data_IF_321952689002
#
_entry.id   IF_321952689002
#
_cell.length_a   1.000
_cell.length_b   1.000
_cell.length_c   1.000
_cell.angle_alpha   90.00
_cell.angle_beta   90.00
_cell.angle_gamma   90.00
#
_symmetry.space_group_name_H-M   'P 1'
#
loop_
_entity.id
_entity.type
_entity.pdbx_description
1 polymer ?
#
# COMPACT_ATOMS: atom_id res chain seq x y z
N UNK A 1 12.82 -16.57 23.60
CA UNK A 1 12.81 -16.46 22.19
C UNK A 1 11.35 -17.14 20.97
N UNK A 2 10.71 -16.30 20.86
CA UNK A 2 9.60 -16.37 20.11
C UNK A 2 10.03 -16.74 18.66
N UNK A 3 10.09 -17.70 18.49
CA UNK A 3 9.89 -18.82 17.06
C UNK A 3 9.31 -18.18 16.86
N UNK A 4 9.91 -17.56 14.95
CA UNK A 4 9.06 -16.87 14.24
C UNK A 4 8.40 -17.75 13.43
N UNK A 5 7.49 -18.10 13.78
CA UNK A 5 6.42 -19.13 12.19
C UNK A 5 6.95 -18.60 11.08
N UNK A 6 7.75 -19.20 10.31
CA UNK A 6 7.87 -18.98 8.38
C UNK A 6 7.56 -18.48 7.59
N UNK A 7 6.83 -17.45 6.90
CA UNK A 7 6.43 -17.12 6.38
C UNK A 7 5.37 -17.94 5.52
N UNK A 8 4.33 -17.79 5.31
CA UNK A 8 3.25 -18.32 5.03
C UNK A 8 3.22 -18.38 3.55
N UNK A 9 3.61 -19.67 2.67
CA UNK A 9 2.87 -19.50 1.43
C UNK A 9 2.04 -19.17 0.91
N UNK A 10 1.96 -18.05 0.16
CA UNK A 10 0.41 -17.52 -0.33
C UNK A 10 0.46 -17.50 -2.00
N UNK A 11 -1.18 -17.76 -2.25
CA UNK A 11 -1.34 -17.67 -3.86
C UNK A 11 -2.53 -16.19 -4.08
N UNK A 12 -1.37 -15.52 -5.37
CA UNK A 12 -2.65 -14.44 -5.27
C UNK A 12 -3.72 -14.69 -6.38
N UNK A 13 -4.78 -14.07 -5.66
CA UNK A 13 -6.23 -14.11 -6.65
C UNK A 13 -5.74 -13.79 -7.94
N UNK A 14 -7.01 -14.17 -8.71
CA UNK A 14 -6.56 -13.95 -10.02
C UNK A 14 -6.23 -11.94 -10.48
N UNK A 15 -7.35 -11.33 -9.91
CA UNK A 15 -7.42 -9.88 -9.88
C UNK A 15 -5.88 -9.50 -9.11
N UNK A 16 -5.46 -9.92 -8.53
CA UNK A 16 -4.44 -9.39 -7.45
C UNK A 16 -2.98 -10.02 -8.45
N UNK A 17 -3.16 -11.08 -8.99
CA UNK A 17 -2.07 -11.19 -9.83
C UNK A 17 -1.89 -10.45 -11.08
N UNK A 18 -3.17 -10.00 -11.86
CA UNK A 18 -3.83 -9.16 -12.89
C UNK A 18 -2.48 -8.03 -12.58
N UNK A 19 -3.65 -7.18 -11.29
CA UNK A 19 -2.68 -6.00 -11.20
C UNK A 19 -1.33 -5.61 -10.69
N UNK A 20 -0.69 -6.90 -10.12
CA UNK A 20 0.95 -7.29 -10.00
C UNK A 20 1.53 -7.41 -11.34
N UNK A 21 1.20 -8.09 -12.39
CA UNK A 21 1.65 -7.91 -13.73
C UNK A 21 1.47 -6.77 -14.44
N UNK A 22 0.48 -6.19 -14.82
CA UNK A 22 0.20 -4.80 -15.19
C UNK A 22 0.98 -4.09 -14.60
N UNK A 23 1.10 -3.43 -13.70
CA UNK A 23 1.92 -2.71 -12.78
C UNK A 23 3.88 -2.93 -12.89
N UNK A 24 4.20 -4.27 -12.55
CA UNK A 24 5.10 -4.91 -13.41
C UNK A 24 5.59 -4.25 -14.90
N UNK A 25 5.15 -4.44 -15.94
CA UNK A 25 5.10 -4.31 -17.13
C UNK A 25 5.08 -2.49 -17.73
N UNK A 26 4.19 -2.24 -16.74
CA UNK A 26 4.48 -0.72 -16.91
C UNK A 26 5.53 -0.18 -15.89
N UNK A 27 5.89 -0.36 -15.45
CA UNK A 27 7.20 -0.12 -14.52
C UNK A 27 8.63 -0.42 -15.60
N UNK A 28 8.51 -1.27 -16.01
CA UNK A 28 9.70 -1.74 -16.92
C UNK A 28 9.58 -0.86 -18.20
N UNK A 29 8.60 -0.89 -18.36
CA UNK A 29 8.34 0.34 -19.91
C UNK A 29 8.55 2.03 -19.38
N UNK A 30 8.18 2.52 -17.94
CA UNK A 30 7.93 4.07 -18.02
C UNK A 30 8.95 3.99 -16.66
N UNK A 31 10.16 4.46 -16.81
CA UNK A 31 11.04 4.89 -16.11
C UNK A 31 10.66 6.76 -15.00
N UNK A 32 10.30 6.35 -13.60
CA UNK A 32 10.06 7.33 -13.05
C UNK A 32 8.76 7.31 -13.22
N UNK A 33 7.70 6.39 -13.95
CA UNK A 33 6.42 6.27 -13.89
C UNK A 33 5.85 6.55 -12.75
N UNK A 34 4.47 7.13 -12.79
CA UNK A 34 3.27 6.58 -11.87
C UNK A 34 1.74 5.89 -11.94
N UNK A 35 1.81 4.82 -10.89
CA UNK A 35 0.28 3.98 -11.43
C UNK A 35 -0.74 3.97 -10.14
N UNK A 36 -1.40 3.89 -10.43
CA UNK A 36 -2.91 3.70 -9.60
C UNK A 36 -3.47 2.31 -9.48
N UNK A 37 -3.54 2.32 -8.76
CA UNK A 37 -4.19 0.78 -7.92
C UNK A 37 -5.65 1.51 -7.20
N UNK A 38 -6.94 1.71 -8.39
CA UNK A 38 -8.36 1.88 -7.48
C UNK A 38 -8.99 0.65 -7.16
N UNK A 39 -8.83 -0.10 -6.38
CA UNK A 39 -9.40 -1.15 -6.06
C UNK A 39 -9.92 -0.98 -4.66
N UNK A 40 -10.94 -1.62 -4.48
CA UNK A 40 -12.13 -2.11 -3.46
C UNK A 40 -11.34 -1.94 -2.14
N UNK A 41 -12.03 -1.70 -1.05
CA UNK A 41 -11.84 -2.62 0.51
C UNK A 41 -11.69 -4.10 0.41
N UNK A 42 -10.63 -4.19 0.72
CA UNK A 42 -10.76 -6.39 1.23
C UNK A 42 -10.08 -6.58 -0.32
N UNK A 43 -9.63 -5.61 -0.85
CA UNK A 43 -9.07 -6.31 -2.57
C UNK A 43 -7.64 -7.04 -2.43
N UNK A 44 -7.11 -6.77 -0.73
CA UNK A 44 -5.81 -7.04 -0.43
C UNK A 44 -4.32 -6.58 -0.65
N UNK A 45 -4.64 -5.24 -1.31
CA UNK A 45 -3.61 -4.09 -1.53
C UNK A 45 -2.25 -4.65 -0.75
N UNK A 46 -1.98 -4.43 0.06
CA UNK A 46 -0.86 -4.96 0.93
C UNK A 46 -0.15 -5.79 0.96
N UNK A 47 -0.79 -7.38 0.79
CA UNK A 47 -0.55 -8.49 0.09
C UNK A 47 0.12 -8.52 -1.48
N UNK A 48 -0.71 -8.09 -2.41
CA UNK A 48 -0.33 -7.47 -3.48
C UNK A 48 0.81 -6.25 -4.03
N UNK A 49 1.08 -5.40 -3.28
CA UNK A 49 2.43 -4.77 -3.28
C UNK A 49 3.93 -5.53 -3.07
N UNK A 50 3.56 -5.91 -1.70
CA UNK A 50 4.54 -6.81 -1.40
C UNK A 50 5.32 -7.70 -2.38
N UNK A 51 4.23 -8.62 -2.90
CA UNK A 51 4.71 -9.41 -3.93
C UNK A 51 5.50 -8.81 -5.29
N UNK A 52 4.28 -7.20 -5.46
CA UNK A 52 5.22 -6.69 -6.81
C UNK A 52 6.62 -6.13 -6.33
N UNK A 53 7.25 -5.79 -5.45
CA UNK A 53 8.20 -5.19 -5.06
C UNK A 53 9.38 -6.41 -4.79
N UNK A 54 8.45 -7.72 -4.64
CA UNK A 54 9.74 -9.22 -4.64
C UNK A 54 9.68 -9.28 -6.06
N UNK A 55 8.68 -9.17 -6.87
CA UNK A 55 8.74 -9.68 -8.68
C UNK A 55 9.40 -8.78 -8.70
N UNK A 56 9.99 -7.53 -8.77
CA UNK A 56 10.77 -6.72 -9.41
C UNK A 56 12.15 -6.22 -8.81
N UNK A 57 12.58 -7.26 -7.71
CA UNK A 57 13.43 -7.46 -6.63
C UNK A 57 13.64 -5.91 -6.30
N UNK A 58 12.76 -4.86 -5.40
CA UNK A 58 13.06 -3.61 -5.20
C UNK A 58 13.80 -3.92 -3.69
N UNK A 59 14.57 -2.86 -3.41
CA UNK A 59 15.56 -2.83 -2.41
C UNK A 59 15.06 -2.04 -1.22
N UNK A 60 14.96 -1.04 -1.65
CA UNK A 60 14.09 0.15 -1.22
C UNK A 60 12.63 0.60 -1.61
N UNK A 61 11.40 0.38 -0.42
CA UNK A 61 10.31 0.48 -0.76
C UNK A 61 9.73 1.55 0.61
N UNK A 62 9.24 2.80 0.11
CA UNK A 62 8.63 3.52 1.51
C UNK A 62 7.36 3.70 0.80
N UNK A 63 6.63 3.14 2.13
CA UNK A 63 5.33 3.35 2.28
C UNK A 63 4.82 4.70 3.29
N UNK A 64 3.85 5.51 2.24
CA UNK A 64 3.13 6.56 3.28
C UNK A 64 2.00 6.64 2.94
N UNK A 65 0.69 6.84 4.53
CA UNK A 65 -0.15 6.65 4.32
C UNK A 65 -0.32 7.77 4.85
N UNK A 66 -2.15 8.32 5.02
CA UNK A 66 -2.69 9.59 5.44
C UNK A 66 -3.06 8.78 6.86
N UNK A 67 -3.63 7.36 6.73
CA UNK A 67 -4.34 6.67 8.06
C UNK A 67 -3.36 5.98 8.63
N UNK A 68 -2.68 6.38 9.75
CA UNK A 68 -1.94 5.72 10.42
C UNK A 68 -2.57 4.57 11.18
N UNK A 69 -3.69 4.07 11.68
CA UNK A 69 -4.19 3.34 12.13
C UNK A 69 -3.97 2.06 11.20
N UNK A 70 -3.45 2.05 9.85
CA UNK A 70 -3.35 1.26 8.80
C UNK A 70 -2.24 0.50 8.94
N UNK A 71 -1.52 1.42 9.87
CA UNK A 71 -0.25 0.34 9.97
C UNK A 71 0.30 -0.82 10.43
N UNK A 72 -0.99 -1.05 11.33
CA UNK A 72 -0.84 -2.90 12.11
C UNK A 72 -1.18 -3.86 10.58
N UNK A 73 -2.26 -3.23 9.81
CA UNK A 73 -2.25 -4.52 8.02
C UNK A 73 -0.58 -4.44 7.76
N UNK A 74 -0.52 -3.32 7.08
CA UNK A 74 0.65 -3.56 6.82
C UNK A 74 1.96 -3.94 7.54
N UNK A 75 2.18 -4.21 8.62
CA UNK A 75 2.52 -4.82 9.42
C UNK A 75 2.52 -6.49 9.90
N UNK A 76 1.44 -6.86 9.83
CA UNK A 76 0.90 -7.70 10.17
C UNK A 76 1.10 -9.10 8.81
N UNK A 77 0.40 -8.30 7.78
CA UNK A 77 1.10 -8.46 6.36
C UNK A 77 2.66 -8.82 5.98
N UNK A 78 3.86 -8.10 6.43
CA UNK A 78 4.77 -8.43 6.51
C UNK A 78 5.64 -9.62 6.82
N UNK A 79 5.07 -9.60 8.53
CA UNK A 79 5.24 -10.42 9.06
C UNK A 79 4.68 -11.65 8.67
N UNK A 80 3.26 -12.08 7.94
CA UNK A 80 2.76 -12.90 7.81
C UNK A 80 3.23 -13.53 6.26
N UNK A 81 3.53 -12.86 5.80
CA UNK A 81 3.75 -13.25 3.99
C UNK A 81 5.18 -12.83 3.43
N UNK A 82 6.14 -11.79 4.10
CA UNK A 82 7.36 -11.70 3.80
C UNK A 82 8.43 -12.37 4.77
N UNK A 83 8.05 -11.74 6.16
CA UNK A 83 9.13 -11.66 7.27
C UNK A 83 11.00 -11.66 7.16
N UNK A 84 11.36 -12.06 8.29
CA UNK A 84 13.42 -11.74 7.62
C UNK A 84 13.67 -12.34 6.68
N UNK A 85 13.09 -13.55 6.35
CA UNK A 85 13.91 -14.89 5.27
C UNK A 85 13.87 -14.26 4.26
N UNK A 86 12.70 -13.00 3.98
CA UNK A 86 12.53 -12.59 2.20
C UNK A 86 13.79 -11.74 2.13
N UNK A 87 14.95 -11.63 3.26
CA UNK A 87 15.45 -10.58 2.77
C UNK A 87 15.15 -9.02 3.40
N UNK A 88 13.73 -8.57 3.56
CA UNK A 88 13.72 -7.66 4.23
C UNK A 88 13.34 -7.35 5.32
N UNK A 89 13.65 -5.87 5.80
CA UNK A 89 13.75 -5.48 6.85
C UNK A 89 12.47 -4.43 7.44
N UNK A 90 12.11 -4.37 7.88
CA UNK A 90 10.81 -3.52 8.05
C UNK A 90 11.00 -2.63 9.30
N UNK A 91 11.25 -1.28 8.84
CA UNK A 91 11.42 -0.21 9.16
C UNK A 91 10.14 1.00 9.96
N UNK A 92 10.03 1.38 10.98
CA UNK A 92 8.95 2.77 11.34
C UNK A 92 9.19 2.65 12.32
N UNK A 93 8.61 4.15 13.02
CA UNK A 93 8.42 4.86 13.88
C UNK A 93 7.50 5.53 14.01
N UNK A 94 6.07 5.11 13.27
CA UNK A 94 4.77 5.40 13.58
C UNK A 94 4.26 4.38 15.30
N UNK A 95 4.38 5.23 16.56
CA UNK A 95 3.82 5.07 17.54
C UNK A 95 3.00 3.82 18.19
N UNK A 96 2.06 3.19 16.34
CA UNK A 96 1.06 1.76 16.63
C UNK A 96 1.88 0.84 16.43
N UNK A 97 3.37 0.99 16.09
CA UNK A 97 4.08 -0.35 15.87
C UNK A 97 5.01 -0.26 16.87
N UNK A 98 5.46 0.71 17.73
CA UNK A 98 5.89 0.96 18.73
C UNK A 98 6.56 -0.44 19.65
N UNK A 99 7.59 -0.81 19.84
CA UNK A 99 7.59 -2.28 20.55
C UNK A 99 7.33 -3.59 20.21
N UNK A 100 6.51 -3.84 18.82
CA UNK A 100 6.39 -4.69 18.03
C UNK A 100 7.54 -5.32 17.84
N UNK A 101 7.51 -6.86 17.21
CA UNK A 101 8.83 -7.85 16.99
C UNK A 101 9.18 -7.17 15.61
N UNK A 102 10.28 -7.30 15.67
CA UNK A 102 10.82 -6.95 13.62
C UNK A 102 10.61 -5.48 13.44
N UNK A 103 9.89 -4.93 14.19
CA UNK A 103 9.87 -3.61 13.48
C UNK A 103 11.21 -2.95 14.30
N UNK A 104 11.59 -2.15 13.29
CA UNK A 104 13.16 -1.28 13.73
C UNK A 104 13.15 -0.27 13.51
N UNK A 105 14.01 0.46 14.05
CA UNK A 105 13.96 2.32 14.09
C UNK A 105 15.30 2.64 13.00
N UNK A 106 15.36 3.53 12.34
CA UNK A 106 16.77 3.66 11.31
C UNK A 106 18.16 3.28 12.35
N UNK A 107 18.19 3.91 13.12
CA UNK A 107 19.36 2.91 13.87
C UNK A 107 19.40 1.18 14.08
N UNK A 108 18.44 0.60 13.93
CA UNK A 108 18.83 -0.77 14.12
C UNK A 108 18.68 -1.04 12.86
N UNK A 109 18.26 -0.61 11.78
CA UNK A 109 18.30 -1.15 10.81
C UNK A 109 19.63 -0.86 9.74
N UNK A 110 20.30 0.39 10.52
CA UNK A 110 22.02 0.77 10.04
C UNK A 110 22.74 -0.28 10.86
N UNK A 111 22.28 -1.21 12.41
CA UNK A 111 23.26 -1.69 12.54
C UNK A 111 22.80 -3.35 12.47
N UNK A 112 21.64 -3.68 11.68
CA UNK A 112 20.87 -4.70 11.00
C UNK A 112 22.04 -4.69 9.39
N UNK A 113 22.20 -4.28 9.23
CA UNK A 113 22.86 -3.89 8.00
C UNK A 113 24.39 -4.12 7.98
N UNK A 114 24.87 -3.43 8.73
CA UNK A 114 26.35 -3.32 9.13
C UNK A 114 26.70 -4.74 9.53
N UNK A 115 26.18 -5.74 10.40
CA UNK A 115 26.17 -6.80 11.32
C UNK A 115 25.55 -7.93 9.88
N UNK A 116 25.34 -8.25 9.04
CA UNK A 116 24.97 -9.03 8.15
C UNK A 116 25.54 -9.22 6.71
N UNK A 117 25.87 -10.80 7.10
CA UNK A 117 26.66 -10.89 5.75
C UNK A 117 26.04 -10.74 4.11
N UNK A 118 24.86 -10.31 4.58
CA UNK A 118 23.96 -10.28 3.20
C UNK A 118 23.38 -8.76 3.63
N UNK A 119 22.90 -8.06 2.16
CA UNK A 119 22.62 -6.98 1.57
C UNK A 119 21.10 -7.09 2.00
N UNK A 120 20.44 -6.70 2.90
CA UNK A 120 18.89 -6.51 3.66
C UNK A 120 18.40 -5.15 2.58
N UNK A 121 17.09 -5.54 2.22
CA UNK A 121 16.34 -5.02 1.83
C UNK A 121 15.34 -4.03 2.38
N UNK A 122 15.07 -2.82 2.07
CA UNK A 122 14.19 -1.89 3.11
C UNK A 122 12.92 -1.73 2.90
N UNK A 123 12.06 -2.12 3.67
CA UNK A 123 10.58 -1.53 3.58
C UNK A 123 10.01 -0.55 5.01
N UNK A 124 9.56 0.54 4.43
CA UNK A 124 9.52 1.58 5.42
C UNK A 124 8.26 2.26 5.40
N UNK A 125 7.68 2.07 7.03
CA UNK A 125 6.22 2.87 6.73
C UNK A 125 6.31 3.71 7.47
N UNK A 126 6.17 4.66 7.11
CA UNK A 126 5.45 6.00 7.65
C UNK A 126 4.29 6.64 7.05
N UNK A 127 4.30 7.69 8.70
CA UNK A 127 2.23 8.83 7.96
C UNK A 127 2.99 9.44 7.63
N UNK A 128 1.82 10.40 6.97
CA UNK A 128 2.07 11.44 6.36
C UNK A 128 1.89 12.58 7.01
N UNK A 129 1.05 12.14 8.29
CA UNK A 129 1.79 13.17 9.37
C UNK A 129 2.55 13.36 9.91
N UNK A 130 4.01 12.23 10.65
CA UNK A 130 4.73 11.95 10.91
C UNK A 130 5.63 12.99 9.79
N UNK A 131 5.63 12.62 8.21
CA UNK A 131 6.04 13.43 7.42
C UNK A 131 6.48 14.81 7.62
N UNK A 132 4.70 15.45 7.09
CA UNK A 132 4.69 17.03 7.29
C UNK A 132 5.56 16.99 8.56
N UNK A 133 5.35 16.54 9.61
CA UNK A 133 6.13 16.98 10.78
C UNK A 133 7.70 17.39 10.75
N UNK A 134 7.75 16.46 9.70
CA UNK A 134 9.70 16.89 9.80
C UNK A 134 10.42 17.92 8.82
N UNK A 135 11.50 18.54 9.44
CA UNK A 135 11.69 19.82 8.85
C UNK A 135 12.00 19.72 7.56
N UNK A 136 12.71 18.71 6.83
CA UNK A 136 12.90 17.94 5.74
C UNK A 136 11.60 18.17 4.83
N UNK A 137 10.64 18.37 5.11
CA UNK A 137 9.13 18.21 4.49
C UNK A 137 8.49 19.51 4.97
N UNK A 138 8.90 20.75 5.30
CA UNK A 138 8.21 21.85 5.74
C UNK A 138 7.90 21.85 7.25
N UNK A 139 7.99 20.76 7.94
CA UNK A 139 7.56 20.87 9.76
C UNK A 139 9.30 21.59 10.36
N UNK A 140 8.60 21.25 11.56
CA UNK A 140 9.65 21.88 12.27
C UNK A 140 10.46 20.64 12.97
N UNK A 141 10.58 19.75 13.59
CA UNK A 141 11.20 18.36 13.85
C UNK A 141 12.00 18.15 12.77
N UNK A 142 13.69 17.97 14.20
CA UNK A 142 14.27 17.04 12.85
C UNK A 142 14.48 15.54 13.54
N UNK A 143 13.65 15.37 12.24
CA UNK A 143 13.24 14.06 12.21
C UNK A 143 13.19 13.43 10.66
N UNK A 144 13.45 12.23 9.80
CA UNK A 144 13.38 11.47 9.16
C UNK A 144 13.78 12.10 7.91
N UNK A 145 14.88 12.47 7.81
CA UNK A 145 16.15 13.07 6.99
C UNK A 145 16.16 12.11 5.73
N UNK A 146 16.64 10.70 6.33
CA UNK A 146 17.28 9.61 5.57
C UNK A 146 15.92 9.27 4.24
N UNK A 147 14.52 9.76 4.28
CA UNK A 147 13.92 9.66 3.48
C UNK A 147 14.24 10.92 2.55
N UNK A 148 14.51 11.57 2.07
CA UNK A 148 15.47 12.68 1.20
C UNK A 148 16.52 12.51 0.89
N UNK A 149 17.13 11.57 1.53
CA UNK A 149 18.54 11.09 1.28
C UNK A 149 18.63 10.02 0.20
N UNK A 150 17.97 8.92 0.65
CA UNK A 150 17.93 8.06 0.02
C UNK A 150 17.06 7.86 -1.57
N UNK A 151 17.45 7.09 -2.34
CA UNK A 151 16.95 6.39 -3.55
C UNK A 151 15.66 5.46 -3.55
N UNK A 152 14.67 5.51 -3.37
CA UNK A 152 13.27 4.49 -3.13
C UNK A 152 13.46 3.88 -4.46
N UNK A 153 13.59 2.47 -4.87
CA UNK A 153 12.75 1.62 -5.81
C UNK A 153 11.35 2.35 -6.05
N UNK A 154 10.85 2.04 -4.72
CA UNK A 154 9.14 2.38 -5.06
C UNK A 154 8.82 3.21 -4.06
N UNK A 155 8.01 4.43 -3.78
CA UNK A 155 7.25 4.95 -3.46
C UNK A 155 5.98 4.46 -3.59
N UNK A 156 5.01 4.43 -2.25
CA UNK A 156 3.91 3.54 -1.99
C UNK A 156 3.19 4.32 -1.51
N UNK A 157 2.13 4.95 -1.50
CA UNK A 157 1.08 6.74 -1.02
C UNK A 157 -0.62 5.76 -1.29
N UNK A 158 -0.42 5.14 0.17
CA UNK A 158 -1.93 4.52 0.70
C UNK A 158 -3.04 5.61 1.02
N UNK A 159 -3.86 6.06 0.31
CA UNK A 159 -5.06 6.69 0.67
C UNK A 159 -4.63 8.30 1.15
N UNK A 160 -3.40 8.71 0.46
CA UNK A 160 -2.91 10.24 0.61
C UNK A 160 -4.11 11.33 0.23
N UNK A 161 -4.63 10.67 -0.72
CA UNK A 161 -5.82 11.78 -1.99
C UNK A 161 -7.09 12.05 -0.57
N UNK A 162 -6.89 11.95 0.90
CA UNK A 162 -7.90 11.68 2.16
C UNK A 162 -7.31 13.01 2.57
N UNK A 163 -5.92 13.38 2.24
CA UNK A 163 -5.33 14.43 3.00
C UNK A 163 -6.05 16.32 2.59
N UNK A 164 -5.74 16.47 3.89
CA UNK A 164 -6.64 18.11 3.81
C UNK A 164 -6.24 18.76 2.92
N UNK A 165 -4.64 18.92 2.72
CA UNK A 165 -4.29 19.69 1.65
C UNK A 165 -3.22 19.27 0.49
N UNK A 166 -3.45 18.88 -0.85
CA UNK A 166 -3.02 18.70 -1.82
C UNK A 166 -1.96 18.66 -1.87
N UNK A 167 -1.90 20.18 -2.10
CA UNK A 167 -0.29 21.19 -2.90
C UNK A 167 0.43 20.79 -1.72
N UNK A 168 0.87 20.68 -0.66
CA UNK A 168 1.46 20.81 0.47
C UNK A 168 1.90 19.39 1.01
N UNK A 169 1.04 18.21 0.46
CA UNK A 169 1.41 16.95 0.50
C UNK A 169 2.23 16.61 -1.35
N UNK A 170 1.80 17.06 -2.44
CA UNK A 170 2.15 16.66 -3.36
C UNK A 170 3.55 17.20 -3.46
N UNK A 171 4.13 18.79 -3.19
CA UNK A 171 5.19 19.44 -2.38
C UNK A 171 6.20 18.48 -1.49
N UNK A 172 5.70 17.71 -1.08
CA UNK A 172 6.75 16.69 0.27
C UNK A 172 6.95 15.38 -0.47
N UNK A 173 6.03 15.13 -1.02
CA UNK A 173 6.28 13.55 -1.96
C UNK A 173 7.08 14.22 -3.34
N UNK A 174 7.03 15.44 -3.67
CA UNK A 174 8.35 15.84 -4.40
C UNK A 174 10.10 15.63 -4.50
N UNK A 175 10.21 15.98 -2.79
CA UNK A 175 11.28 15.52 -2.45
C UNK A 175 12.01 14.28 -2.11
N UNK A 176 11.18 13.43 -1.99
CA UNK A 176 11.15 11.98 -2.54
C UNK A 176 12.21 11.39 -3.54
N UNK A 177 13.09 10.89 -3.46
CA UNK A 177 13.88 10.55 -4.52
C UNK A 177 13.35 9.10 -4.72
N UNK A 178 12.85 8.66 -6.46
CA UNK A 178 12.22 7.92 -6.40
C UNK A 178 12.01 7.19 -7.42
N UNK A 179 12.27 5.96 -8.22
CA UNK A 179 11.81 5.19 -9.53
C UNK A 179 10.60 4.78 -9.66
N UNK A 180 9.90 4.80 -9.00
CA UNK A 180 8.53 4.19 -9.39
C UNK A 180 7.50 4.84 -8.25
N UNK A 181 6.71 5.61 -8.40
CA UNK A 181 5.38 5.67 -7.75
C UNK A 181 3.90 4.77 -7.82
N UNK A 182 3.86 4.36 -6.82
CA UNK A 182 2.22 3.19 -6.85
C UNK A 182 0.74 4.12 -6.05
N UNK A 183 0.78 4.55 -6.28
CA UNK A 183 -0.78 5.11 -5.75
C UNK A 183 -1.82 3.77 -5.44
N UNK A 184 -2.72 3.91 -4.08
CA UNK A 184 -3.43 2.87 -3.78
C UNK A 184 -4.92 3.73 -3.43
N UNK A 185 -6.01 3.29 -4.17
CA UNK A 185 -6.92 4.05 -3.22
C UNK A 185 -8.06 3.36 -3.36
N UNK A 186 -9.38 3.15 -2.51
CA UNK A 186 -10.55 2.56 -2.32
C UNK A 186 -11.46 3.21 -2.80
N UNK A 187 -11.14 5.02 -3.14
CA UNK A 187 -12.91 5.53 -3.50
C UNK A 187 -12.13 6.33 -4.71
N UNK A 188 -12.66 5.32 -6.17
CA UNK A 188 -12.06 5.86 -7.39
C UNK A 188 -12.05 7.41 -7.85
N UNK A 189 -13.30 8.04 -7.17
CA UNK A 189 -13.81 9.46 -8.17
C UNK A 189 -12.80 10.28 -7.83
N UNK A 190 -12.18 10.88 -7.07
CA UNK A 190 -11.11 12.12 -6.68
C UNK A 190 -9.97 11.68 -7.61
N UNK A 191 -9.62 10.58 -7.50
CA UNK A 191 -8.51 10.65 -8.36
C UNK A 191 -8.11 10.42 -10.00
N UNK A 192 -9.29 9.90 -10.88
CA UNK A 192 -10.21 9.82 -12.01
C UNK A 192 -10.56 11.15 -12.20
N UNK A 193 -10.85 11.98 -11.28
CA UNK A 193 -11.66 13.61 -12.16
C UNK A 193 -10.42 14.58 -12.32
N UNK A 194 -9.14 14.21 -11.62
CA UNK A 194 -8.19 15.15 -12.11
C UNK A 194 -6.98 14.57 -13.23
N UNK A 195 -7.48 13.95 -13.87
CA UNK A 195 -6.84 13.26 -15.46
C UNK A 195 -5.39 13.26 -15.05
N UNK A 196 -5.29 12.72 -13.73
CA UNK A 196 -3.44 12.59 -13.16
C UNK A 196 -3.14 11.45 -13.43
N UNK A 197 -3.57 10.48 -13.92
CA UNK A 197 -3.44 9.30 -14.99
C UNK A 197 -3.62 8.79 -15.84
N UNK A 198 -2.34 8.52 -17.28
CA UNK A 198 -3.50 7.87 -18.49
C UNK A 198 -3.96 6.38 -17.89
N UNK A 199 -5.04 6.13 -19.16
CA UNK A 199 -5.38 5.20 -18.99
C UNK A 199 -4.75 4.00 -19.06
N UNK A 200 -3.69 3.39 -19.10
CA UNK A 200 -2.80 2.37 -19.34
C UNK A 200 -2.21 2.33 -17.85
N UNK A 201 -2.02 3.96 -16.74
CA UNK A 201 -1.32 3.99 -15.45
C UNK A 201 -2.73 3.69 -14.44
N UNK A 202 -3.10 2.86 -14.93
CA UNK A 202 -4.56 2.42 -14.26
C UNK A 202 -5.29 1.42 -14.14
N UNK A 203 -5.00 0.38 -12.89
CA UNK A 203 -5.77 -1.25 -12.82
C UNK A 203 -6.93 -0.55 -11.75
N UNK A 204 -7.94 -1.07 -12.13
CA UNK A 204 -9.63 -1.26 -11.54
C UNK A 204 -10.23 -2.56 -11.13
N UNK A 205 -10.39 -2.42 -9.98
CA UNK A 205 -10.96 -3.55 -9.37
C UNK A 205 -12.10 -2.93 -8.24
N UNK A 206 -13.14 -2.80 -9.28
CA UNK A 206 -14.38 -2.76 -8.51
C UNK A 206 -15.43 -3.80 -7.47
N UNK A 207 -16.81 -2.95 -6.82
CA UNK A 207 -17.19 -4.38 -6.50
C UNK A 207 -18.16 -5.13 -7.49
N UNK A 208 -18.15 -4.51 -8.29
CA UNK A 208 -19.64 -5.17 -9.33
C UNK A 208 -18.30 -6.64 -10.14
N UNK A 209 -16.97 -5.89 -10.48
CA UNK A 209 -15.84 -6.91 -10.50
C UNK A 209 -15.77 -8.12 -9.74
N UNK A 210 -16.07 -7.68 -8.99
CA UNK A 210 -15.48 -8.98 -7.56
C UNK A 210 -16.80 -9.41 -7.37
N UNK A 211 -18.18 -8.95 -7.52
CA UNK A 211 -19.50 -9.80 -7.94
C UNK A 211 -19.36 -11.07 -8.88
N UNK A 212 -18.55 -10.30 -10.14
CA UNK A 212 -18.84 -10.92 -11.31
C UNK A 212 -17.97 -12.27 -10.81
N UNK A 213 -16.67 -11.92 -10.68
CA UNK A 213 -15.91 -12.76 -9.86
C UNK A 213 -16.58 -13.67 -9.18
N UNK A 214 -16.93 -13.69 -7.97
CA UNK A 214 -17.53 -14.51 -7.34
C UNK A 214 -18.21 -15.64 -7.89
N UNK A 215 -19.40 -15.03 -8.88
CA UNK A 215 -20.26 -16.04 -9.56
C UNK A 215 -20.08 -16.54 -10.90
N UNK A 216 -19.19 -16.35 -11.47
CA UNK A 216 -18.38 -16.94 -12.18
C UNK A 216 -17.41 -17.45 -12.55
N UNK A 217 -16.98 -18.16 -10.96
CA UNK A 217 -15.78 -18.64 -10.50
C UNK A 217 -15.97 -20.48 -10.92
N UNK A 218 -15.08 -20.93 -11.48
CA UNK A 218 -15.10 -22.46 -11.94
C UNK A 218 -13.75 -22.77 -11.27
N UNK A 219 -13.61 -23.47 -10.28
CA UNK A 219 -13.09 -24.17 -10.07
C UNK A 219 -12.97 -25.54 -10.16
N UNK A 220 -11.75 -25.55 -9.72
CA UNK A 220 -11.67 -27.34 -9.85
C UNK A 220 -12.29 -28.31 -8.58
N UNK A 221 -12.80 -29.36 -9.12
CA UNK A 221 -13.29 -30.46 -7.99
C UNK A 221 -12.60 -30.41 -6.97
N UNK A 222 -13.19 -29.65 -5.54
CA UNK A 222 -12.17 -29.75 -4.23
C UNK A 222 -11.51 -28.08 -3.92
N UNK A 223 -11.49 -27.27 -5.20
CA UNK A 223 -10.98 -26.22 -4.46
C UNK A 223 -12.31 -25.64 -3.86
N UNK A 224 -11.92 -24.19 -2.72
CA UNK A 224 -12.69 -23.40 -2.23
C UNK A 224 -12.84 -22.35 -3.05
N UNK A 225 -13.91 -21.65 -3.38
CA UNK A 225 -14.38 -20.41 -3.86
C UNK A 225 -13.08 -18.84 -3.80
N UNK A 226 -12.54 -18.59 -3.92
CA UNK A 226 -11.32 -17.36 -2.87
C UNK A 226 -12.30 -16.38 -2.78
N UNK A 227 -13.29 -16.27 -3.35
CA UNK A 227 -14.25 -15.03 -3.06
C UNK A 227 -15.66 -15.14 -1.66
N UNK A 228 -16.08 -16.65 -1.53
CA UNK A 228 -16.89 -16.93 -0.93
C UNK A 228 -17.44 -16.41 0.25
N UNK A 229 -16.14 -16.20 1.01
CA UNK A 229 -16.30 -14.99 2.21
C UNK A 229 -16.00 -13.46 2.16
N UNK A 230 -15.89 -13.11 1.14
CA UNK A 230 -16.42 -11.83 0.50
C UNK A 230 -17.73 -11.36 0.61
N UNK A 231 -17.52 -10.56 1.30
CA UNK A 231 -19.42 -9.76 2.17
C UNK A 231 -19.84 -9.37 0.87
N UNK A 232 -21.24 -9.20 0.35
CA UNK A 232 -22.07 -8.78 -0.35
C UNK A 232 -22.72 -6.88 0.17
N UNK A 233 -22.71 -6.26 -0.56
CA UNK A 233 -23.00 -4.99 0.27
C UNK A 233 -24.94 -5.15 -0.08
N UNK A 234 -25.48 -4.46 0.31
CA UNK A 234 -26.85 -4.04 0.62
C UNK A 234 -26.86 -2.92 0.21
N UNK A 235 -27.30 -2.16 -0.65
CA UNK A 235 -27.67 -1.16 -0.74
C UNK A 235 -29.33 -0.39 -0.36
N UNK A 236 -29.47 -0.52 0.82
CA UNK A 236 -31.13 0.12 1.21
C UNK A 236 -31.24 1.81 0.98
N UNK A 237 -31.90 1.85 0.54
CA UNK A 237 -32.98 3.16 -0.33
C UNK A 237 -33.70 3.41 0.90
N UNK A 238 -33.98 4.42 1.49
CA UNK A 238 -35.13 5.29 2.44
C UNK A 238 -35.96 6.18 1.45
N UNK A 239 -36.92 5.96 1.12
CA UNK A 239 -37.84 7.29 0.35
C UNK A 239 -38.27 8.12 2.04
N UNK A 240 -37.72 9.31 1.93
CA UNK A 240 -38.46 9.97 2.59
C UNK A 240 -39.67 10.15 2.14
N UNK A 241 -41.01 10.41 3.73
CA UNK A 241 -42.07 10.52 3.77
C UNK A 241 -42.20 11.99 3.14
N UNK A 242 -43.43 12.27 1.89
CA UNK A 242 -44.06 13.90 1.37
C UNK A 242 -43.86 14.47 2.37
N UNK A 243 -43.78 14.03 3.31
CA UNK A 243 -44.37 15.35 4.65
C UNK A 243 -43.03 15.69 5.09
N UNK A 244 -41.58 15.10 4.84
CA UNK A 244 -40.42 15.79 5.08
C UNK A 244 -39.98 16.57 3.85
N UNK A 245 -40.22 16.40 2.60
CA UNK A 245 -39.94 17.16 1.10
C UNK A 245 -40.55 18.31 1.26
N UNK A 246 -41.92 18.68 1.76
CA UNK A 246 -42.44 19.38 1.68
C UNK A 246 -42.04 20.81 2.53
N UNK A 247 -41.00 20.27 4.09
CA UNK A 247 -40.00 21.33 4.91
C UNK A 247 -38.79 21.11 4.62
N UNK A 248 -38.11 21.42 3.71
CA UNK A 248 -36.90 21.99 3.09
C UNK A 248 -37.11 22.55 1.68
#
# INVERSE_FOLDING_TARGET
RVQLDAAIAYTLREEQARAVRDTKTYYQSHPGGEYLWNAKPRFGKTLSVYDFCKQIDAQTVLIVTNRPAIANSWYSDYVRFLGRESGYLFVSHVDALAGQPHVLDEQGYLDAAAQGEELYKRIEFVSLQDMKGSKYFGGEYDKLRHLTELNWDVLVIDEAHEGVDTYKTDLAFDRIRRKFTLHLSGTPFKALANDKFAGDAIFNWTYADEQAAKRNWQGAPGQQNPYANLPMLNLYTYQMSEIIRDEI
#
